data_IF_283803425747
#
_entry.id   IF_283803425747
#
_cell.length_a   1.000
_cell.length_b   1.000
_cell.length_c   1.000
_cell.angle_alpha   90.00
_cell.angle_beta   90.00
_cell.angle_gamma   90.00
#
_symmetry.space_group_name_H-M   'P 1'
#
loop_
_entity.id
_entity.type
_entity.pdbx_description
1 polymer ?
#
# COMPACT_ATOMS: atom_id res chain seq x y z
N UNK A 1 -5.20 -27.03 16.45
CA UNK A 1 -4.45 -26.11 17.53
C UNK A 1 -5.45 -24.80 17.98
N UNK A 2 -6.15 -24.48 19.19
CA UNK A 2 -6.97 -22.95 19.47
C UNK A 2 -6.54 -22.09 18.63
N UNK A 3 -7.02 -21.29 18.01
CA UNK A 3 -6.56 -19.90 17.42
C UNK A 3 -6.17 -19.06 18.20
N UNK A 4 -4.67 -18.74 18.32
CA UNK A 4 -4.58 -17.49 19.20
C UNK A 4 -4.94 -16.03 19.01
N UNK A 5 -5.13 -15.30 19.36
CA UNK A 5 -5.21 -13.11 19.12
C UNK A 5 -4.31 -13.11 18.08
N UNK A 6 -2.90 -13.73 18.62
CA UNK A 6 -1.97 -13.11 17.21
C UNK A 6 -2.56 -13.60 16.18
N UNK A 7 -2.86 -14.79 15.59
CA UNK A 7 -3.42 -15.02 14.69
C UNK A 7 -4.46 -14.06 13.69
N UNK A 8 -5.18 -13.74 14.61
CA UNK A 8 -6.53 -13.26 14.07
C UNK A 8 -5.65 -11.59 13.87
N UNK A 9 -4.41 -11.25 14.75
CA UNK A 9 -3.76 -10.05 14.45
C UNK A 9 -3.01 -9.57 12.89
N UNK A 10 -2.62 -10.92 12.81
CA UNK A 10 -1.94 -10.86 12.01
C UNK A 10 -2.88 -11.10 10.25
N UNK A 11 -3.96 -11.47 10.80
CA UNK A 11 -4.58 -11.11 9.23
C UNK A 11 -4.85 -10.01 9.16
N UNK A 12 -5.17 -8.73 10.68
CA UNK A 12 -5.19 -7.78 10.03
C UNK A 12 -4.10 -6.86 9.10
N UNK A 13 -3.26 -7.08 9.45
CA UNK A 13 -1.62 -6.69 8.84
C UNK A 13 -1.75 -6.39 7.29
N UNK A 14 -2.52 -7.77 6.91
CA UNK A 14 -2.25 -8.26 5.38
C UNK A 14 -3.42 -7.28 4.38
N UNK A 15 -4.60 -6.50 5.39
CA UNK A 15 -5.32 -6.13 4.79
C UNK A 15 -5.28 -4.50 5.21
N UNK A 16 -4.40 -3.71 6.14
CA UNK A 16 -3.23 -2.51 5.80
C UNK A 16 -3.12 -2.16 4.84
N UNK A 17 -3.27 -0.67 4.43
CA UNK A 17 -2.54 -0.04 2.89
C UNK A 17 -1.27 -0.38 3.11
N UNK A 18 -0.94 -0.55 1.76
CA UNK A 18 0.49 -0.64 1.19
C UNK A 18 1.36 1.05 1.98
N UNK A 19 1.97 0.67 2.73
CA UNK A 19 2.40 2.28 2.85
C UNK A 19 3.73 2.57 2.96
N UNK A 20 4.04 3.80 1.73
CA UNK A 20 5.88 3.82 1.60
C UNK A 20 6.11 4.70 2.76
N UNK A 21 4.71 5.20 3.65
CA UNK A 21 5.31 6.38 4.50
C UNK A 21 4.65 5.99 5.60
N UNK A 22 4.90 6.80 6.98
CA UNK A 22 4.86 6.29 8.25
C UNK A 22 3.49 6.03 8.51
N UNK A 23 2.64 4.93 8.64
CA UNK A 23 1.09 4.92 7.92
C UNK A 23 0.62 5.37 9.32
N UNK A 24 -0.07 5.73 9.32
CA UNK A 24 -1.03 6.31 10.79
C UNK A 24 -2.13 5.32 11.40
N UNK A 25 -2.18 4.67 12.61
CA UNK A 25 -3.09 3.69 12.22
C UNK A 25 -3.54 3.83 13.71
N UNK A 26 -4.75 3.92 13.93
CA UNK A 26 -5.85 3.91 15.26
C UNK A 26 -6.12 2.95 15.74
N UNK A 27 -5.46 2.22 16.70
CA UNK A 27 -6.05 0.96 17.65
C UNK A 27 -7.11 0.98 18.66
N UNK A 28 -8.40 0.80 17.96
CA UNK A 28 -9.17 0.69 19.13
C UNK A 28 -9.31 -0.42 20.30
N UNK A 29 -9.08 0.05 21.26
CA UNK A 29 -8.85 -0.18 22.75
C UNK A 29 -7.49 -0.82 22.91
N UNK A 30 -6.52 -0.30 22.15
CA UNK A 30 -5.16 -0.69 22.16
C UNK A 30 -5.08 -2.43 22.33
N UNK A 31 -5.70 -3.16 21.52
CA UNK A 31 -5.83 -4.87 21.39
C UNK A 31 -4.97 -5.06 20.21
N UNK A 32 -5.05 -4.56 19.51
CA UNK A 32 -3.60 -4.63 17.90
C UNK A 32 -2.41 -4.23 17.73
N UNK A 33 -2.55 -3.15 18.34
CA UNK A 33 -1.14 -2.17 17.82
C UNK A 33 0.80 -2.93 18.30
N UNK A 34 0.19 -3.49 19.58
CA UNK A 34 1.89 -4.39 20.06
C UNK A 34 1.84 -5.25 18.93
N UNK A 35 1.27 -6.53 18.22
CA UNK A 35 1.54 -7.18 17.38
C UNK A 35 1.55 -6.54 15.93
N UNK A 36 0.55 -5.49 15.27
CA UNK A 36 0.73 -4.47 14.18
C UNK A 36 2.36 -4.11 14.65
N UNK A 37 2.99 -3.79 15.35
CA UNK A 37 4.13 -2.90 14.93
C UNK A 37 5.63 -4.05 15.49
N UNK A 38 5.20 -4.96 15.44
CA UNK A 38 6.50 -6.39 15.51
C UNK A 38 6.13 -6.46 13.88
N UNK A 39 4.63 -6.37 13.30
CA UNK A 39 4.43 -7.33 11.93
C UNK A 39 4.66 -6.37 11.21
N UNK A 40 4.82 -4.86 11.50
CA UNK A 40 4.80 -3.53 10.26
C UNK A 40 5.75 -2.41 11.37
N UNK A 41 7.28 -2.66 11.64
CA UNK A 41 7.63 -1.43 12.47
C UNK A 41 7.83 -0.15 11.58
N UNK A 42 6.77 0.19 10.60
CA UNK A 42 6.81 1.71 9.83
C UNK A 42 5.00 2.29 9.88
N UNK A 43 4.42 1.54 11.23
CA UNK A 43 3.00 2.35 11.71
C UNK A 43 3.42 3.07 12.83
N UNK A 44 2.42 4.65 12.94
CA UNK A 44 2.36 5.41 13.85
C UNK A 44 1.14 4.52 14.66
N UNK A 45 1.66 3.86 15.79
CA UNK A 45 -0.06 3.17 16.30
C UNK A 45 -0.15 4.20 17.56
N UNK A 46 -1.47 5.22 17.53
CA UNK A 46 -2.48 5.59 18.19
C UNK A 46 -3.38 5.19 19.01
N UNK A 47 -3.42 4.67 20.33
CA UNK A 47 -4.69 4.12 20.85
C UNK A 47 -5.77 4.64 21.11
N UNK A 48 -6.93 4.29 21.10
CA UNK A 48 -7.99 5.00 21.49
C UNK A 48 -9.12 4.56 22.38
N UNK A 49 -10.04 4.95 22.75
CA UNK A 49 -11.17 4.31 24.11
C UNK A 49 -11.89 3.43 23.13
N UNK A 50 -11.97 2.38 23.90
CA UNK A 50 -13.60 1.67 23.23
C UNK A 50 -14.99 2.16 23.15
N UNK A 51 -15.00 3.45 23.52
CA UNK A 51 -16.49 4.72 23.40
C UNK A 51 -15.63 5.55 22.27
N UNK A 52 -16.31 5.73 20.92
CA UNK A 52 -16.29 6.90 19.68
C UNK A 52 -16.54 8.14 20.30
N UNK A 53 -17.14 8.03 21.61
CA UNK A 53 -17.98 9.58 22.18
C UNK A 53 -16.50 10.07 22.80
N UNK A 54 -15.24 9.91 23.24
CA UNK A 54 -14.54 10.08 23.56
C UNK A 54 -13.28 10.24 22.66
N UNK A 55 -13.59 9.91 21.55
CA UNK A 55 -12.16 10.15 20.33
C UNK A 55 -11.77 11.28 20.46
N UNK A 56 -11.19 12.03 20.73
CA UNK A 56 -10.91 13.50 20.49
C UNK A 56 -9.94 13.55 19.61
N UNK A 57 -10.20 13.54 18.21
CA UNK A 57 -9.40 12.96 17.12
C UNK A 57 -9.74 14.13 16.11
N UNK A 58 -8.93 15.08 15.00
CA UNK A 58 -9.32 15.65 13.66
C UNK A 58 -9.99 14.32 13.09
N UNK A 59 -11.00 14.82 11.80
CA UNK A 59 -11.65 14.56 10.76
C UNK A 59 -10.61 14.21 9.96
N UNK A 60 -10.34 13.11 9.31
CA UNK A 60 -9.14 12.66 8.01
C UNK A 60 -7.93 12.66 8.79
N UNK A 61 -7.77 11.67 10.01
CA UNK A 61 -6.32 11.92 10.52
C UNK A 61 -5.67 10.93 10.61
N UNK A 62 -6.45 9.64 10.22
CA UNK A 62 -5.66 8.05 10.26
C UNK A 62 -5.88 7.39 8.75
N UNK A 63 -4.83 6.70 8.50
CA UNK A 63 -4.59 5.97 6.97
C UNK A 63 -5.40 4.76 7.03
N UNK A 64 -5.59 3.99 8.70
CA UNK A 64 -6.04 2.87 9.07
C UNK A 64 -6.86 3.04 10.40
N UNK A 65 -7.44 2.29 10.88
CA UNK A 65 -8.51 1.54 12.02
C UNK A 65 -8.26 0.18 11.85
N UNK A 66 -7.96 -0.27 13.25
CA UNK A 66 -7.68 -1.52 12.99
C UNK A 66 -8.06 -1.69 14.76
N UNK A 67 -9.03 -2.47 15.02
CA UNK A 67 -9.75 -3.17 16.17
C UNK A 67 -9.99 -4.89 16.31
N UNK A 68 -10.65 -4.99 17.37
CA UNK A 68 -10.41 -6.62 17.84
C UNK A 68 -11.42 -6.46 18.49
N UNK A 69 -12.53 -7.52 18.21
CA UNK A 69 -13.76 -7.81 18.85
C UNK A 69 -14.51 -6.67 19.27
N UNK A 70 -14.97 -6.01 18.12
CA UNK A 70 -16.30 -4.79 18.81
C UNK A 70 -16.86 -4.83 17.81
N UNK A 71 -18.17 -4.39 18.59
CA UNK A 71 -19.70 -4.11 17.84
C UNK A 71 -19.33 -3.04 16.80
N UNK A 72 -20.57 -3.31 15.66
CA UNK A 72 -20.58 -3.17 14.44
C UNK A 72 -21.95 -1.96 14.40
N UNK A 73 -22.03 -0.99 15.43
CA UNK A 73 -23.53 -0.56 15.28
C UNK A 73 -22.67 0.85 14.76
N UNK A 74 -24.08 2.47 14.42
CA UNK A 74 -23.87 2.84 13.37
C UNK A 74 -23.03 3.78 13.81
N UNK A 75 -23.31 4.63 15.26
CA UNK A 75 -22.23 5.50 15.85
C UNK A 75 -20.61 5.24 16.05
N UNK A 76 -20.02 3.74 15.62
CA UNK A 76 -19.12 3.34 15.97
C UNK A 76 -18.82 3.55 14.60
N UNK A 77 -19.13 3.56 13.48
CA UNK A 77 -18.87 2.81 12.29
C UNK A 77 -18.86 4.31 11.08
N UNK A 78 -19.64 5.52 12.11
CA UNK A 78 -19.68 6.72 11.40
C UNK A 78 -18.80 7.72 12.01
N UNK A 79 -18.13 7.29 13.23
CA UNK A 79 -16.81 7.79 13.94
C UNK A 79 -15.79 7.30 13.82
N UNK A 80 -15.68 6.15 12.88
CA UNK A 80 -14.47 5.63 12.24
C UNK A 80 -14.39 6.11 10.33
N UNK A 81 -15.36 6.73 10.25
CA UNK A 81 -15.30 7.34 8.61
C UNK A 81 -15.00 8.39 8.83
N UNK A 82 -15.95 9.21 9.53
CA UNK A 82 -15.18 10.55 10.00
C UNK A 82 -13.73 10.65 10.25
N UNK A 83 -13.22 9.76 10.69
CA UNK A 83 -11.45 9.88 11.20
C UNK A 83 -10.23 9.21 10.03
N UNK A 84 -10.89 7.99 9.25
CA UNK A 84 -10.39 7.73 8.04
C UNK A 84 -9.97 8.56 7.01
N UNK A 85 -8.84 9.40 6.60
CA UNK A 85 -8.99 9.90 5.25
C UNK A 85 -9.35 9.25 3.99
N UNK A 86 -9.60 9.73 3.13
CA UNK A 86 -9.99 9.38 1.70
C UNK A 86 -8.84 7.95 1.03
N UNK A 87 -9.68 6.89 1.30
CA UNK A 87 -8.62 5.91 0.62
C UNK A 87 -8.29 5.26 2.03
N UNK A 88 -8.51 5.67 3.24
CA UNK A 88 -8.34 5.13 4.44
C UNK A 88 -9.44 3.78 4.79
N UNK A 89 -8.30 3.02 5.57
CA UNK A 89 -8.94 1.54 5.63
C UNK A 89 -9.51 1.01 7.07
N UNK A 90 -10.60 1.10 7.47
CA UNK A 90 -10.98 -0.22 8.35
C UNK A 90 -10.81 -1.04 8.22
N UNK A 91 -10.19 -2.08 9.29
CA UNK A 91 -9.98 -3.59 9.55
C UNK A 91 -10.07 -3.86 10.57
N UNK A 92 -11.16 -4.89 10.88
CA UNK A 92 -11.75 -5.73 11.94
C UNK A 92 -11.43 -7.12 12.15
N UNK A 93 -11.31 -7.66 13.16
CA UNK A 93 -11.22 -9.03 13.60
C UNK A 93 -12.28 -9.53 14.86
N UNK A 94 -13.43 -9.87 14.61
CA UNK A 94 -14.36 -10.88 15.51
C UNK A 94 -14.01 -12.20 15.81
N UNK A 95 -13.40 -12.78 17.17
CA UNK A 95 -13.01 -13.99 17.16
C UNK A 95 -13.93 -14.74 16.92
N UNK A 96 -15.67 -14.56 16.96
CA UNK A 96 -16.59 -15.12 17.71
C UNK A 96 -17.61 -14.96 15.80
N UNK A 97 -17.83 -16.33 15.57
CA UNK A 97 -18.48 -16.25 13.79
C UNK A 97 -19.77 -15.68 13.92
N UNK A 98 -19.97 -15.04 12.89
CA UNK A 98 -21.03 -14.11 12.59
C UNK A 98 -21.43 -14.11 11.29
N UNK A 99 -22.97 -14.14 11.10
CA UNK A 99 -23.47 -13.94 9.89
C UNK A 99 -22.43 -13.11 8.91
N UNK A 100 -22.02 -13.06 7.66
CA UNK A 100 -21.14 -12.62 6.64
C UNK A 100 -21.84 -11.10 6.09
N UNK A 101 -22.69 -11.78 5.58
CA UNK A 101 -23.58 -10.82 4.47
C UNK A 101 -24.61 -9.41 5.51
N UNK A 102 -25.18 -9.98 6.70
CA UNK A 102 -25.26 -8.85 7.13
C UNK A 102 -24.21 -7.49 7.59
N UNK A 103 -23.34 -7.84 7.88
CA UNK A 103 -22.20 -6.84 7.97
C UNK A 103 -21.57 -6.52 7.08
N UNK A 104 -21.30 -7.43 5.89
CA UNK A 104 -21.27 -6.61 4.42
C UNK A 104 -22.21 -5.49 4.08
N UNK A 105 -23.59 -5.52 3.94
CA UNK A 105 -24.61 -4.67 3.99
C UNK A 105 -24.65 -3.75 5.09
N UNK A 106 -24.28 -3.61 6.24
CA UNK A 106 -23.77 -2.59 7.57
C UNK A 106 -22.74 -1.66 7.19
N UNK A 107 -21.61 -2.33 6.45
CA UNK A 107 -20.48 -1.44 6.24
C UNK A 107 -20.70 -0.57 4.84
N UNK A 108 -21.88 -0.97 3.94
CA UNK A 108 -21.70 -0.50 2.89
C UNK A 108 -23.23 0.79 2.86
N UNK A 109 -24.21 0.39 3.93
CA UNK A 109 -24.91 1.40 4.54
C UNK A 109 -24.58 2.33 4.94
N UNK A 110 -23.78 2.03 6.20
CA UNK A 110 -22.96 3.14 6.58
C UNK A 110 -21.66 4.19 5.81
N UNK A 111 -21.66 3.61 4.56
CA UNK A 111 -20.81 4.94 3.42
C UNK A 111 -19.64 3.97 3.22
N UNK A 112 -18.87 2.91 3.58
CA UNK A 112 -17.84 1.98 3.53
C UNK A 112 -17.92 1.67 1.86
N UNK A 113 -16.80 1.80 1.16
CA UNK A 113 -16.52 1.21 -0.30
C UNK A 113 -15.84 0.10 -0.01
N UNK A 114 -15.43 -0.84 -1.91
CA UNK A 114 -15.04 -2.06 -1.44
C UNK A 114 -14.41 -2.65 -0.22
N UNK A 115 -16.10 -3.00 0.53
CA UNK A 115 -16.37 -3.75 1.53
C UNK A 115 -15.98 -5.31 1.49
N UNK A 116 -15.42 -5.84 2.18
CA UNK A 116 -15.00 -7.49 2.51
C UNK A 116 -15.29 -7.75 3.66
N UNK A 117 -15.84 -8.73 3.56
CA UNK A 117 -16.38 -9.68 4.84
C UNK A 117 -15.79 -11.54 4.63
N UNK A 118 -15.13 -11.76 5.22
CA UNK A 118 -14.52 -13.41 5.04
C UNK A 118 -14.40 -13.52 6.27
N UNK A 119 -14.51 -15.25 6.49
CA UNK A 119 -13.52 -15.96 7.03
C UNK A 119 -12.31 -15.83 7.93
N UNK A 120 -12.36 -15.13 9.22
CA UNK A 120 -10.82 -14.71 9.42
C UNK A 120 -10.19 -15.52 9.09
N UNK A 121 -9.28 -16.34 10.83
CA UNK A 121 -8.12 -17.89 10.53
C UNK A 121 -8.48 -18.94 10.41
N UNK A 122 -8.52 -19.58 9.53
CA UNK A 122 -8.49 -21.24 9.28
C UNK A 122 -10.08 -21.43 9.00
N UNK A 123 -10.79 -20.55 8.99
CA UNK A 123 -12.34 -20.39 8.83
C UNK A 123 -13.35 -19.67 10.10
N UNK A 124 -12.51 -19.72 11.10
CA UNK A 124 -12.99 -19.30 12.71
C UNK A 124 -12.96 -17.69 12.38
N UNK A 125 -14.04 -17.21 12.95
CA UNK A 125 -14.39 -15.46 13.17
C UNK A 125 -14.30 -15.06 11.86
N UNK A 126 -14.77 -13.66 11.96
CA UNK A 126 -14.93 -12.98 10.75
C UNK A 126 -14.17 -11.63 10.79
N UNK A 127 -13.57 -11.76 9.92
CA UNK A 127 -12.18 -10.33 9.29
C UNK A 127 -13.18 -9.80 8.18
N UNK A 128 -13.37 -8.44 8.69
CA UNK A 128 -13.82 -7.16 7.93
C UNK A 128 -12.66 -6.42 7.17
N UNK A 129 -12.86 -5.41 6.08
CA UNK A 129 -12.25 -4.38 5.64
C UNK A 129 -13.77 -3.26 5.25
N UNK A 130 -13.35 -2.00 5.26
CA UNK A 130 -13.96 -1.36 4.60
C UNK A 130 -13.05 -0.48 4.23
N UNK A 131 -13.53 0.64 3.06
CA UNK A 131 -12.51 1.79 2.50
C UNK A 131 -13.91 2.88 2.46
N UNK A 132 -12.55 4.32 2.75
CA UNK A 132 -13.39 5.34 3.16
C UNK A 132 -13.41 5.99 1.57
N UNK A 133 -14.55 6.36 0.97
CA UNK A 133 -14.49 6.17 -0.72
C UNK A 133 -13.26 7.58 -0.93
N UNK A 134 -12.83 7.94 -2.17
CA UNK A 134 -11.97 9.25 -2.58
C UNK A 134 -13.11 10.25 -2.47
N UNK A 135 -12.61 11.75 -2.41
CA UNK A 135 -13.82 12.61 -2.62
C UNK A 135 -13.40 13.06 -4.14
N UNK A 136 -12.27 12.95 -4.42
CA UNK A 136 -12.38 13.14 -6.36
C UNK A 136 -12.64 12.04 -7.31
N UNK A 137 -13.31 12.46 -8.24
CA UNK A 137 -13.42 11.78 -9.41
C UNK A 137 -12.56 11.37 -10.49
N UNK A 138 -11.70 12.43 -10.01
CA UNK A 138 -10.36 12.38 -11.36
C UNK A 138 -9.36 11.17 -10.52
N UNK A 139 -9.29 10.26 -11.35
CA UNK A 139 -8.40 8.83 -11.00
C UNK A 139 -6.75 9.54 -10.96
N UNK A 140 -6.43 10.97 -11.85
CA UNK A 140 -4.94 11.26 -11.74
C UNK A 140 -5.01 12.17 -10.75
N UNK A 141 -5.82 13.18 -10.29
CA UNK A 141 -5.81 13.70 -8.71
C UNK A 141 -5.73 13.07 -7.69
N UNK A 142 -6.54 11.91 -7.81
CA UNK A 142 -6.28 10.76 -6.70
C UNK A 142 -5.23 10.01 -6.30
N UNK A 143 -4.12 9.56 -7.64
CA UNK A 143 -3.16 8.91 -7.79
C UNK A 143 -2.05 10.03 -6.89
N UNK A 144 -2.16 11.51 -7.50
CA UNK A 144 -1.02 12.63 -7.04
C UNK A 144 -1.79 12.98 -5.58
N UNK A 145 -2.54 13.19 -4.99
CA UNK A 145 -3.21 13.19 -3.72
C UNK A 145 -2.29 12.04 -2.81
N UNK A 146 -2.28 10.73 -3.21
CA UNK A 146 -1.54 9.61 -2.52
C UNK A 146 -0.31 9.99 -2.48
N UNK A 147 0.23 10.01 -3.55
CA UNK A 147 1.66 10.56 -4.09
C UNK A 147 2.23 11.57 -3.16
N UNK A 148 1.32 12.45 -3.41
CA UNK A 148 2.38 13.52 -2.47
C UNK A 148 2.78 13.35 -1.59
N UNK A 149 1.88 12.46 -0.58
CA UNK A 149 2.36 12.64 1.29
C UNK A 149 3.84 11.57 0.95
N UNK A 150 4.58 10.89 -0.04
CA UNK A 150 5.60 9.86 0.66
C UNK A 150 6.56 10.98 0.15
N UNK A 151 7.52 11.29 0.88
CA UNK A 151 8.64 12.22 0.75
C UNK A 151 9.68 11.95 -1.02
N UNK A 152 10.36 13.19 -1.21
CA UNK A 152 10.96 13.14 -2.53
C UNK A 152 12.14 12.69 -1.98
N UNK A 153 13.08 12.09 -2.82
CA UNK A 153 14.09 11.92 -3.55
C UNK A 153 14.84 11.23 -1.61
N UNK A 154 14.11 9.87 -1.76
CA UNK A 154 14.66 9.31 -0.01
C UNK A 154 15.72 8.68 -0.93
N UNK A 155 17.06 8.53 0.11
CA UNK A 155 17.77 7.55 0.25
C UNK A 155 17.54 6.12 0.57
N UNK A 156 17.36 4.61 -0.35
CA UNK A 156 17.35 3.99 0.13
C UNK A 156 17.71 3.33 1.31
N UNK A 157 18.80 3.51 1.87
CA UNK A 157 19.26 3.52 3.02
C UNK A 157 18.21 3.98 4.86
N UNK A 158 17.55 4.61 4.11
CA UNK A 158 16.91 5.90 5.25
C UNK A 158 15.53 5.43 4.86
N UNK A 159 14.96 5.11 3.77
CA UNK A 159 13.61 4.54 4.01
C UNK A 159 13.44 3.58 4.14
N UNK A 160 11.80 3.71 4.99
CA UNK A 160 11.28 3.05 6.15
C UNK A 160 10.10 1.79 5.60
N UNK A 161 9.93 1.68 4.41
CA UNK A 161 9.65 0.69 4.08
C UNK A 161 9.66 -0.36 3.04
N UNK A 162 8.70 -1.58 3.22
CA UNK A 162 9.70 -2.88 3.08
C UNK A 162 9.39 -3.50 1.54
N UNK A 163 9.02 -2.52 0.71
CA UNK A 163 8.43 -2.77 -0.78
C UNK A 163 9.38 -1.16 -1.81
N UNK A 164 10.01 -1.70 -2.22
CA UNK A 164 10.25 -0.35 -3.67
C UNK A 164 9.76 -1.09 -4.98
N UNK A 165 8.99 0.27 -5.52
CA UNK A 165 8.85 -0.19 -6.90
C UNK A 165 9.23 0.89 -8.31
N UNK A 166 10.07 -0.61 -9.26
CA UNK A 166 10.38 0.17 -9.96
C UNK A 166 9.63 -0.04 -11.82
N UNK A 167 9.55 1.18 -12.04
CA UNK A 167 9.35 1.44 -13.39
C UNK A 167 9.98 0.05 -14.34
N UNK A 168 9.82 -0.43 -14.98
CA UNK A 168 10.20 -1.44 -16.12
C UNK A 168 9.39 -1.57 -17.32
N UNK A 169 10.41 -2.13 -18.38
CA UNK A 169 10.33 -1.94 -19.47
C UNK A 169 10.32 -3.67 -19.78
N UNK A 170 9.58 -4.12 -19.75
CA UNK A 170 9.56 -5.83 -19.65
C UNK A 170 9.29 -6.15 -21.17
N UNK A 171 9.86 -7.15 -21.73
CA UNK A 171 9.72 -7.78 -23.29
C UNK A 171 9.94 -9.33 -22.97
N UNK A 172 8.84 -9.77 -24.16
CA UNK A 172 8.39 -8.80 -24.61
C UNK A 172 6.70 -8.35 -23.80
N UNK A 173 6.42 -7.03 -24.35
CA UNK A 173 4.95 -6.69 -24.35
C UNK A 173 3.99 -7.65 -24.03
N UNK A 174 3.82 -8.80 -23.58
CA UNK A 174 2.63 -9.35 -23.34
C UNK A 174 2.20 -9.29 -21.71
N UNK A 175 0.91 -9.74 -21.92
CA UNK A 175 0.41 -9.82 -20.26
C UNK A 175 0.56 -11.22 -20.04
N UNK A 176 0.35 -11.52 -18.77
CA UNK A 176 0.67 -13.38 -18.39
C UNK A 176 0.09 -13.91 -18.92
N UNK A 177 -1.53 -14.12 -19.48
CA UNK A 177 -2.00 -14.93 -19.69
C UNK A 177 -1.70 -14.91 -21.48
N UNK A 178 -0.83 -14.18 -22.42
CA UNK A 178 -0.66 -14.09 -23.81
C UNK A 178 0.72 -14.66 -23.85
N UNK A 179 1.19 -14.82 -22.90
CA UNK A 179 3.10 -15.82 -22.50
C UNK A 179 3.09 -17.22 -22.99
N UNK A 180 3.56 -17.74 -23.91
CA UNK A 180 3.99 -18.79 -24.03
C UNK A 180 4.82 -19.34 -22.98
N UNK A 181 4.57 -20.39 -22.68
CA UNK A 181 5.29 -21.17 -21.55
C UNK A 181 6.75 -21.54 -21.79
N UNK A 182 7.29 -21.04 -23.01
CA UNK A 182 8.75 -21.09 -22.86
C UNK A 182 9.50 -19.79 -23.66
N UNK A 183 8.48 -18.76 -23.66
CA UNK A 183 8.61 -17.67 -23.78
C UNK A 183 9.97 -16.71 -22.68
N UNK A 184 10.82 -16.59 -22.56
CA UNK A 184 11.71 -15.90 -22.08
C UNK A 184 11.34 -14.06 -21.74
N UNK A 185 11.22 -13.94 -20.88
CA UNK A 185 10.42 -12.67 -20.15
C UNK A 185 11.69 -11.91 -19.56
N UNK A 186 11.77 -10.66 -20.20
CA UNK A 186 13.19 -9.80 -19.49
C UNK A 186 12.71 -8.40 -18.82
N UNK A 187 13.32 -7.89 -18.04
CA UNK A 187 12.88 -6.61 -17.65
C UNK A 187 14.53 -5.85 -17.43
N UNK A 188 13.80 -4.57 -18.06
CA UNK A 188 14.86 -3.47 -17.99
C UNK A 188 14.47 -2.22 -17.02
N UNK A 189 14.87 -1.81 -15.69
CA UNK A 189 14.48 -1.26 -14.94
C UNK A 189 14.99 0.25 -15.94
N UNK A 190 14.54 1.28 -15.04
CA UNK A 190 14.38 2.61 -15.90
C UNK A 190 15.77 3.38 -14.24
N UNK A 191 16.36 3.97 -15.56
CA UNK A 191 17.75 4.53 -14.79
C UNK A 191 17.82 5.96 -15.04
N UNK A 192 18.38 6.87 -14.66
CA UNK A 192 19.07 7.96 -14.61
C UNK A 192 20.34 8.11 -14.66
N UNK A 193 20.86 8.51 -16.20
CA UNK A 193 22.67 8.70 -16.00
C UNK A 193 22.61 10.31 -15.82
N UNK A 194 23.95 10.89 -14.76
CA UNK A 194 23.97 11.93 -14.74
C UNK A 194 25.46 11.79 -14.84
N UNK A 195 26.29 12.39 -16.00
CA UNK A 195 28.16 12.33 -16.41
C UNK A 195 28.12 10.62 -15.98
N UNK A 196 29.07 9.97 -15.26
CA UNK A 196 29.26 8.24 -14.71
C UNK A 196 28.13 7.86 -13.95
N UNK A 197 27.84 9.08 -13.22
CA UNK A 197 26.90 8.26 -12.01
C UNK A 197 25.57 8.00 -12.57
N UNK A 198 25.27 6.14 -12.51
CA UNK A 198 23.59 5.94 -12.84
C UNK A 198 23.10 5.58 -11.69
N UNK A 199 21.63 5.67 -12.11
CA UNK A 199 20.94 5.30 -10.67
C UNK A 199 19.65 4.65 -11.00
N UNK A 200 19.25 3.67 -10.37
CA UNK A 200 17.92 3.10 -10.41
C UNK A 200 16.96 3.90 -9.94
N UNK A 201 15.63 4.51 -10.46
CA UNK A 201 14.25 4.50 -10.31
C UNK A 201 13.27 4.40 -9.65
N UNK A 202 12.93 4.00 -8.27
CA UNK A 202 12.36 3.41 -7.01
C UNK A 202 11.35 4.51 -6.83
N UNK A 203 10.30 4.13 -6.23
CA UNK A 203 8.94 4.57 -5.72
C UNK A 203 8.85 3.89 -4.51
N UNK A 204 8.59 4.57 -3.76
CA UNK A 204 8.03 4.23 -2.66
C UNK A 204 6.45 3.36 -2.54
N UNK A 205 6.04 3.68 -3.00
CA UNK A 205 4.25 3.50 -3.21
C UNK A 205 4.25 3.31 -5.20
N UNK A 206 2.94 2.17 -5.51
CA UNK A 206 2.36 2.16 -6.82
C UNK A 206 2.09 3.89 -7.41
N UNK A 207 0.75 4.25 -6.16
CA UNK A 207 0.51 5.34 -6.65
C UNK A 207 1.67 6.22 -6.94
N UNK A 208 2.77 6.62 -6.18
CA UNK A 208 4.20 7.43 -7.06
C UNK A 208 4.14 6.73 -7.89
N UNK A 209 4.79 5.73 -8.25
CA UNK A 209 5.23 5.49 -9.40
C UNK A 209 4.78 5.70 -10.72
N UNK A 210 3.19 5.29 -10.55
CA UNK A 210 2.04 5.68 -11.46
C UNK A 210 2.15 7.35 -11.83
N UNK A 211 1.83 8.00 -11.00
CA UNK A 211 1.86 9.84 -10.77
C UNK A 211 3.42 10.04 -11.57
N UNK A 212 4.29 9.64 -11.11
CA UNK A 212 5.77 9.82 -11.72
C UNK A 212 5.28 9.70 -13.39
N UNK A 213 5.73 8.37 -13.64
CA UNK A 213 5.24 7.87 -14.91
C UNK A 213 4.47 8.77 -15.82
N UNK A 214 3.22 8.39 -15.56
CA UNK A 214 2.02 9.75 -16.50
C UNK A 214 2.96 10.96 -16.94
N UNK A 215 3.28 11.51 -15.67
CA UNK A 215 3.70 12.92 -16.22
C UNK A 215 4.66 13.02 -16.72
N UNK A 216 5.80 11.92 -16.71
CA UNK A 216 6.82 11.50 -17.24
C UNK A 216 7.03 11.23 -18.60
N UNK A 217 5.77 10.59 -19.20
CA UNK A 217 5.35 10.31 -20.18
C UNK A 217 4.83 11.02 -21.26
N UNK A 218 3.67 11.87 -20.66
CA UNK A 218 2.90 13.22 -21.13
C UNK A 218 4.15 14.12 -21.63
N UNK A 219 5.17 14.33 -20.88
CA UNK A 219 6.23 15.21 -21.25
C UNK A 219 7.40 14.65 -22.11
N UNK A 220 7.21 13.56 -22.26
CA UNK A 220 8.04 12.66 -24.06
C UNK A 220 9.36 12.19 -23.10
N UNK A 221 9.61 12.58 -21.64
CA UNK A 221 11.12 12.22 -21.30
C UNK A 221 11.04 10.22 -21.32
N UNK A 222 10.25 9.26 -21.10
CA UNK A 222 10.14 8.21 -21.00
C UNK A 222 9.77 7.51 -22.27
N UNK A 223 9.36 6.49 -22.81
CA UNK A 223 8.38 5.74 -23.35
C UNK A 223 8.81 3.89 -23.44
N UNK A 224 8.19 3.46 -23.41
CA UNK A 224 8.41 1.79 -23.08
C UNK A 224 7.76 1.59 -22.34
N UNK A 225 7.52 1.93 -20.89
CA UNK A 225 7.47 1.94 -19.57
C UNK A 225 5.97 0.86 -19.79
N UNK A 226 6.04 -0.27 -19.83
CA UNK A 226 4.89 -1.03 -19.55
C UNK A 226 4.63 -2.41 -18.29
N UNK A 227 5.19 -1.82 -17.35
CA UNK A 227 4.95 -2.43 -15.92
C UNK A 227 5.59 -1.82 -14.90
N UNK A 228 5.00 -2.09 -13.60
CA UNK A 228 5.59 -1.99 -12.51
C UNK A 228 6.35 -3.24 -11.67
N UNK A 229 7.38 -3.34 -11.08
CA UNK A 229 7.45 -4.07 -10.76
C UNK A 229 8.06 -3.77 -8.88
N UNK A 230 7.41 -4.59 -8.05
CA UNK A 230 7.48 -4.96 -6.30
C UNK A 230 8.50 -5.88 -5.83
N UNK A 231 9.31 -5.13 -5.41
CA UNK A 231 10.84 -5.56 -4.72
C UNK A 231 10.87 -5.67 -3.26
N UNK A 232 11.57 -6.28 -2.76
CA UNK A 232 11.69 -6.08 -1.03
C UNK A 232 12.82 -4.91 -0.95
N UNK A 233 12.72 -3.98 0.30
CA UNK A 233 13.70 -3.64 0.29
C UNK A 233 15.10 -3.83 0.40
N UNK A 234 15.57 -5.42 1.07
CA UNK A 234 16.84 -6.42 1.25
C UNK A 234 16.96 -6.32 -0.28
N UNK A 235 16.08 -7.34 -1.41
CA UNK A 235 16.30 -7.05 -3.16
C UNK A 235 16.95 -5.85 -3.49
N UNK A 236 16.58 -4.80 -2.86
CA UNK A 236 16.58 -2.89 -4.01
C UNK A 236 18.11 -3.16 -3.29
N UNK A 237 18.46 -3.24 -1.87
CA UNK A 237 19.92 -2.79 -1.40
C UNK A 237 20.80 -3.65 -1.95
N UNK A 238 20.56 -5.05 -2.48
CA UNK A 238 21.71 -5.83 -3.43
C UNK A 238 21.89 -5.31 -4.65
N UNK A 239 21.13 -4.69 -5.11
CA UNK A 239 21.69 -4.09 -6.31
C UNK A 239 22.61 -3.05 -6.75
N UNK A 240 23.88 -3.54 -7.66
CA UNK A 240 24.88 -3.00 -8.20
C UNK A 240 25.09 -1.00 -8.33
N UNK A 241 23.56 -0.40 -8.64
CA UNK A 241 23.69 0.79 -8.71
C UNK A 241 22.75 1.05 -7.81
N UNK A 242 23.50 2.34 -7.21
CA UNK A 242 22.72 3.46 -6.38
C UNK A 242 20.91 3.46 -6.71
N UNK A 243 20.34 3.70 -6.19
CA UNK A 243 18.51 4.01 -5.86
C UNK A 243 18.39 5.14 -5.37
N UNK A 244 17.46 5.86 -6.18
CA UNK A 244 17.05 6.95 -5.79
C UNK A 244 15.34 6.69 -5.46
N UNK A 245 14.77 7.29 -4.87
CA UNK A 245 13.31 6.03 -4.25
C UNK A 245 12.86 8.38 -4.42
N UNK A 246 11.60 7.88 -4.79
CA UNK A 246 10.62 8.83 -4.92
C UNK A 246 11.41 10.22 -6.10
N UNK A 247 11.96 9.80 -7.11
CA UNK A 247 12.58 10.50 -7.73
C UNK A 247 11.00 12.14 -8.34
N UNK A 248 11.88 13.42 -8.72
CA UNK A 248 10.93 14.65 -8.97
C UNK A 248 11.00 14.28 -10.46
N UNK A 249 10.33 15.10 -11.49
CA UNK A 249 10.24 15.23 -12.94
C UNK A 249 11.59 15.75 -12.93
N UNK A 250 11.81 16.94 -12.31
CA UNK A 250 12.81 17.73 -12.39
C UNK A 250 14.33 17.14 -12.24
N UNK A 251 14.61 16.54 -10.97
CA UNK A 251 15.94 15.80 -10.87
C UNK A 251 15.92 14.97 -12.04
N UNK A 252 15.21 14.32 -12.80
CA UNK A 252 15.40 13.67 -13.87
C UNK A 252 15.45 14.43 -15.25
N UNK A 253 14.97 15.67 -15.42
CA UNK A 253 14.97 16.60 -16.49
C UNK A 253 16.24 16.12 -16.97
N UNK A 254 17.00 16.36 -18.02
CA UNK A 254 18.04 16.82 -18.74
C UNK A 254 18.74 15.34 -18.39
N UNK A 255 18.52 14.52 -17.85
CA UNK A 255 19.40 13.42 -17.42
C UNK A 255 19.01 12.22 -18.76
N UNK A 256 20.03 11.15 -19.20
CA UNK A 256 19.86 10.81 -19.84
C UNK A 256 19.49 9.16 -19.23
N UNK A 257 17.85 8.97 -20.12
CA UNK A 257 16.91 7.82 -19.49
C UNK A 257 18.29 6.31 -20.36
N UNK A 258 18.39 5.46 -19.25
CA UNK A 258 18.59 4.16 -19.59
C UNK A 258 18.01 3.25 -18.75
N UNK A 259 18.24 1.77 -19.39
CA UNK A 259 17.17 0.37 -19.37
C UNK A 259 18.46 -0.32 -18.73
N UNK A 260 18.15 -0.21 -17.54
CA UNK A 260 19.15 -1.52 -16.64
C UNK A 260 18.23 -2.71 -16.10
N UNK A 261 18.99 -4.07 -17.31
CA UNK A 261 18.63 -5.31 -16.86
C UNK A 261 18.22 -5.54 -15.36
N UNK A 262 17.16 -6.07 -15.06
CA UNK A 262 16.85 -6.38 -13.64
C UNK A 262 16.34 -7.84 -13.77
N UNK A 263 16.49 -8.92 -12.83
CA UNK A 263 16.43 -10.39 -12.74
C UNK A 263 14.44 -9.84 -12.13
N UNK A 264 13.57 -10.64 -13.27
CA UNK A 264 12.40 -10.52 -13.10
C UNK A 264 11.78 -11.62 -11.80
N UNK A 265 12.67 -12.72 -11.88
CA UNK A 265 12.24 -13.78 -10.86
C UNK A 265 12.77 -13.54 -9.23
N UNK A 266 13.32 -11.81 -9.12
CA UNK A 266 13.33 -11.34 -7.28
C UNK A 266 12.32 -10.59 -6.95
N UNK A 267 11.41 -10.41 -8.19
CA UNK A 267 10.47 -9.58 -8.40
C UNK A 267 9.41 -9.97 -7.09
N UNK A 268 8.89 -9.47 -6.02
CA UNK A 268 7.73 -9.73 -5.11
C UNK A 268 6.08 -10.39 -6.28
N UNK A 269 5.61 -11.35 -5.84
CA UNK A 269 4.12 -11.48 -6.26
C UNK A 269 3.42 -10.55 -6.16
N UNK A 270 2.66 -9.39 -6.92
CA UNK A 270 1.40 -9.02 -6.32
C UNK A 270 0.82 -9.40 -5.22
N UNK A 271 0.26 -8.53 -4.09
CA UNK A 271 -0.58 -9.29 -3.27
C UNK A 271 -2.09 -9.23 -3.03
N UNK A 272 -2.55 -9.68 -4.62
CA UNK A 272 -3.48 -10.09 -5.10
C UNK A 272 -4.63 -11.57 -5.09
#
# INVERSE_FOLDING_TARGET
MPTQKSDFIEAIVKHLPPSAADLRLLDVGGATGTILRQLRPDIEVVVASLLPQQWQFDDQSFDAIAAYDMPLDDAYLAAILRLLRPGGRFVQVNPIDQELAPIGTGLLQAGFVRCLVEPAVAGVGVLLRGERAHTTADTLERVQGVAERDADQIDLSNFRGRYVHLLVRQQPNKPVWRLQPDEVITWDAVAVGQGEHISLLAFSSLPKAVSFMQAAVLKGLMTGINKVGKFSQHTAAEWSYPVMVNPTLESVSGAAIQFIPINPATAETPDE
#
